data_IF_363910533619
#
_entry.id   IF_363910533619
#
_cell.length_a   1.000
_cell.length_b   1.000
_cell.length_c   1.000
_cell.angle_alpha   90.00
_cell.angle_beta   90.00
_cell.angle_gamma   90.00
#
_symmetry.space_group_name_H-M   'P 1'
#
loop_
_entity.id
_entity.type
_entity.pdbx_description
1 polymer ?
#
# COMPACT_ATOMS: atom_id res chain seq x y z
N UNK A 1 12.13 12.79 13.70
CA UNK A 1 12.15 11.38 12.86
C UNK A 1 11.80 10.79 11.93
N UNK A 2 10.54 10.03 12.14
CA UNK A 2 9.60 10.01 11.76
C UNK A 2 9.44 10.68 9.80
N UNK A 3 9.19 12.16 10.18
CA UNK A 3 9.34 12.95 8.83
C UNK A 3 10.44 13.01 8.07
N UNK A 4 11.74 12.83 8.55
CA UNK A 4 13.09 12.67 7.81
C UNK A 4 13.21 10.90 7.24
N UNK A 5 13.07 10.14 7.66
CA UNK A 5 12.40 8.67 7.21
C UNK A 5 11.84 8.99 6.04
N UNK A 6 10.40 9.10 6.39
CA UNK A 6 9.25 9.23 5.05
C UNK A 6 10.26 10.46 3.65
N UNK A 7 11.05 11.20 4.17
CA UNK A 7 11.27 12.03 3.09
C UNK A 7 12.34 11.21 2.25
N UNK A 8 13.34 10.37 2.76
CA UNK A 8 14.17 10.09 2.34
C UNK A 8 13.71 8.62 1.42
N UNK A 9 12.46 7.88 2.37
CA UNK A 9 11.75 7.12 1.26
C UNK A 9 11.22 7.85 0.08
N UNK A 10 10.89 9.15 -0.36
CA UNK A 10 9.52 9.77 -0.64
C UNK A 10 10.67 10.16 -2.08
N UNK A 11 12.08 10.48 -1.74
CA UNK A 11 13.04 11.02 -2.48
C UNK A 11 13.88 9.81 -3.74
N UNK A 12 13.89 8.45 -2.69
CA UNK A 12 14.45 7.41 -3.06
C UNK A 12 13.60 6.43 -4.55
N UNK A 13 12.29 6.41 -4.08
CA UNK A 13 10.54 6.75 -4.63
C UNK A 13 10.93 7.55 -6.23
N UNK A 14 11.32 8.84 -6.26
CA UNK A 14 11.40 9.64 -6.74
C UNK A 14 12.57 9.55 -8.06
N UNK A 15 13.60 8.96 -7.68
CA UNK A 15 14.62 8.89 -8.36
C UNK A 15 14.28 6.91 -9.29
N UNK A 16 13.82 6.24 -8.25
CA UNK A 16 13.48 5.29 -9.01
C UNK A 16 12.45 5.15 -10.04
N UNK A 17 11.81 6.17 -9.79
CA UNK A 17 10.94 6.33 -11.34
C UNK A 17 11.22 7.09 -12.10
N UNK A 18 11.89 8.26 -11.60
CA UNK A 18 12.88 8.48 -13.37
C UNK A 18 14.16 7.75 -13.78
N UNK A 19 14.13 6.63 -12.87
CA UNK A 19 15.77 5.43 -13.37
C UNK A 19 14.70 4.33 -14.84
N UNK A 20 13.36 4.11 -14.14
CA UNK A 20 12.43 3.25 -15.12
C UNK A 20 12.97 3.04 -16.79
N UNK A 21 13.20 2.29 -17.18
CA UNK A 21 13.60 1.92 -18.44
C UNK A 21 12.33 2.35 -19.58
N UNK A 22 12.83 2.36 -20.82
CA UNK A 22 11.18 1.64 -21.72
C UNK A 22 10.66 0.47 -21.50
N UNK A 23 11.76 -0.60 -21.57
CA UNK A 23 11.09 -1.90 -21.11
C UNK A 23 9.94 -1.75 -19.69
N UNK A 24 10.37 -1.71 -18.81
CA UNK A 24 9.90 -1.38 -17.57
C UNK A 24 8.20 -0.49 -17.46
N UNK A 25 8.35 0.42 -18.57
CA UNK A 25 7.56 1.19 -19.00
C UNK A 25 6.41 0.81 -19.52
N UNK A 26 6.83 0.02 -20.64
CA UNK A 26 6.03 -0.88 -21.53
C UNK A 26 5.44 -1.85 -20.77
N UNK A 27 6.19 -2.35 -19.88
CA UNK A 27 5.78 -3.90 -19.07
C UNK A 27 4.12 -3.23 -18.16
N UNK A 28 4.39 -1.95 -17.11
CA UNK A 28 3.81 -1.08 -16.66
C UNK A 28 2.22 -0.81 -17.61
N UNK A 29 2.16 -0.50 -18.52
CA UNK A 29 1.40 -0.15 -19.65
C UNK A 29 0.42 -1.56 -20.24
N UNK A 30 1.22 -2.92 -20.39
CA UNK A 30 0.77 -4.05 -20.55
C UNK A 30 -0.38 -4.68 -19.62
N UNK A 31 -0.42 -3.63 -18.27
CA UNK A 31 -1.05 -4.02 -17.11
C UNK A 31 -2.01 -3.23 -16.97
N UNK A 32 -1.81 -1.86 -17.73
CA UNK A 32 -3.22 -0.56 -17.63
C UNK A 32 -2.68 0.18 -16.21
N UNK A 33 -0.74 -0.09 -15.89
CA UNK A 33 -0.48 1.14 -15.19
C UNK A 33 0.07 1.72 -15.26
N UNK A 34 0.28 3.48 -15.16
CA UNK A 34 1.33 3.96 -14.93
C UNK A 34 2.45 4.05 -13.86
N UNK A 35 3.41 5.09 -13.90
CA UNK A 35 4.15 5.09 -12.80
C UNK A 35 3.77 5.48 -11.45
N UNK A 36 2.52 6.66 -12.00
CA UNK A 36 2.14 6.95 -10.67
C UNK A 36 1.16 6.02 -9.67
N UNK A 37 1.28 4.81 -10.15
CA UNK A 37 0.70 3.86 -10.00
C UNK A 37 0.99 3.14 -9.01
N UNK A 38 2.41 3.22 -9.06
CA UNK A 38 3.25 2.58 -8.10
C UNK A 38 4.11 3.53 -6.55
N UNK A 39 3.26 4.84 -6.87
CA UNK A 39 3.65 5.44 -5.49
C UNK A 39 3.38 4.87 -4.33
N UNK A 40 4.01 4.39 -3.41
CA UNK A 40 4.42 4.00 -2.23
C UNK A 40 4.50 4.72 -0.97
N UNK A 41 4.94 5.75 -0.80
CA UNK A 41 5.35 6.27 -0.21
C UNK A 41 4.12 6.76 0.84
N UNK A 42 2.84 7.62 0.39
CA UNK A 42 1.75 6.93 1.77
C UNK A 42 1.57 5.60 2.51
N UNK A 43 1.59 4.79 1.56
CA UNK A 43 1.59 3.70 2.37
C UNK A 43 2.54 3.67 3.68
N UNK A 44 3.58 3.40 2.97
CA UNK A 44 5.08 3.98 3.97
C UNK A 44 5.17 5.13 5.09
N UNK A 45 4.02 6.28 5.07
CA UNK A 45 3.88 7.09 5.94
C UNK A 45 2.96 6.58 6.78
N UNK A 46 1.71 5.80 6.79
CA UNK A 46 1.28 5.30 7.67
C UNK A 46 1.62 4.02 8.12
N UNK A 47 2.39 3.51 7.41
CA UNK A 47 3.15 2.40 8.68
C UNK A 47 4.21 3.28 9.29
N UNK A 48 4.92 3.83 9.28
CA UNK A 48 5.32 4.36 10.28
C UNK A 48 5.27 5.64 11.04
N UNK A 49 3.52 5.76 11.04
CA UNK A 49 2.74 6.39 11.75
C UNK A 49 1.89 5.38 12.57
N UNK A 50 2.50 3.91 12.16
CA UNK A 50 1.81 2.89 13.32
C UNK A 50 -0.15 2.68 12.86
N UNK A 51 -0.03 3.19 11.69
CA UNK A 51 -1.47 2.97 11.83
C UNK A 51 -1.89 1.56 11.32
N UNK A 52 -1.02 0.89 10.48
CA UNK A 52 -0.88 0.14 9.64
C UNK A 52 0.11 -1.39 10.02
N UNK A 53 0.16 -2.57 10.20
CA UNK A 53 0.70 -3.20 10.43
C UNK A 53 1.75 -3.23 9.55
N UNK A 54 1.91 -3.77 8.22
CA UNK A 54 2.51 -3.55 7.35
C UNK A 54 1.90 -2.74 5.77
N UNK A 55 3.05 -2.81 4.56
CA UNK A 55 2.81 -2.43 4.05
C UNK A 55 2.92 -3.48 2.51
N UNK A 56 2.13 -3.59 1.53
CA UNK A 56 2.60 -4.62 0.63
C UNK A 56 3.35 -4.16 -1.25
N UNK A 57 4.29 -4.45 -1.22
CA UNK A 57 5.23 -3.93 -1.96
C UNK A 57 4.81 -5.08 -3.65
N UNK A 58 4.04 -5.01 -4.35
CA UNK A 58 4.26 -6.22 -5.48
C UNK A 58 3.78 -5.39 -7.05
N UNK A 59 4.49 -5.65 -7.91
CA UNK A 59 4.80 -5.02 -9.30
C UNK A 59 4.64 -5.50 -10.43
N UNK A 60 4.13 -5.81 -11.44
CA UNK A 60 4.02 -6.64 -12.21
C UNK A 60 5.12 -7.70 -12.68
N UNK A 61 6.41 -7.29 -12.46
CA UNK A 61 7.70 -7.83 -12.07
C UNK A 61 8.24 -8.36 -10.73
N UNK A 62 8.47 -9.65 -10.38
CA UNK A 62 9.17 -10.24 -9.14
C UNK A 62 10.85 -9.02 -9.40
N UNK A 63 10.92 -9.25 -10.26
CA UNK A 63 12.64 -8.08 -10.47
C UNK A 63 12.44 -6.95 -10.65
N UNK A 64 11.04 -6.39 -10.80
CA UNK A 64 10.95 -5.19 -10.90
C UNK A 64 10.60 -4.80 -9.49
N UNK A 65 10.19 -5.80 -8.60
CA UNK A 65 9.68 -5.74 -7.35
C UNK A 65 10.90 -5.70 -6.22
N UNK A 66 11.71 -6.44 -6.48
CA UNK A 66 12.95 -6.59 -6.07
C UNK A 66 14.05 -5.43 -5.82
N UNK A 67 14.04 -4.73 -7.64
CA UNK A 67 14.38 -3.61 -7.87
C UNK A 67 14.17 -2.63 -6.65
N UNK A 68 12.95 -2.20 -6.76
CA UNK A 68 12.37 -1.12 -5.81
C UNK A 68 12.48 -1.75 -4.22
N UNK A 69 12.74 -2.96 -3.86
CA UNK A 69 12.83 -3.49 -2.44
C UNK A 69 14.71 -2.61 -2.42
N UNK A 70 15.73 -2.82 -3.41
CA UNK A 70 16.83 -2.77 -2.61
C UNK A 70 17.44 -1.56 -3.46
N UNK A 71 16.83 -0.93 -4.07
CA UNK A 71 17.46 0.56 -4.25
C UNK A 71 16.17 1.57 -3.86
N UNK A 72 15.13 1.73 -3.32
CA UNK A 72 14.10 2.20 -2.09
C UNK A 72 13.92 1.64 -0.80
N UNK A 73 13.46 0.39 -0.45
CA UNK A 73 13.05 0.27 0.72
C UNK A 73 13.97 -0.06 1.31
N UNK A 74 14.92 -1.13 1.27
CA UNK A 74 15.83 -1.28 2.18
C UNK A 74 16.85 -0.36 2.46
N UNK A 75 17.41 0.67 1.52
CA UNK A 75 18.33 1.99 2.12
C UNK A 75 17.43 3.10 2.69
N UNK A 76 15.77 3.14 2.80
CA UNK A 76 14.98 4.30 3.45
C UNK A 76 15.00 3.87 4.88
N UNK A 77 14.84 2.52 5.39
CA UNK A 77 14.65 1.46 6.62
C UNK A 77 16.01 1.26 7.17
N UNK A 78 17.11 1.54 6.41
CA UNK A 78 18.82 1.64 6.86
C UNK A 78 18.77 1.89 8.46
N UNK A 79 18.83 1.18 9.64
CA UNK A 79 19.17 1.84 10.80
C UNK A 79 17.40 2.65 11.43
N UNK A 80 16.56 1.63 10.89
CA UNK A 80 15.24 2.48 11.50
C UNK A 80 14.76 1.52 12.50
N UNK A 81 14.95 1.85 13.77
CA UNK A 81 14.41 0.92 14.56
C UNK A 81 13.07 -0.12 14.29
N UNK A 82 12.64 -0.90 14.41
CA UNK A 82 11.17 -1.50 14.65
C UNK A 82 10.13 -1.33 13.13
N UNK A 83 10.95 -1.29 12.61
CA UNK A 83 10.96 -1.47 10.55
C UNK A 83 11.85 -2.22 10.04
N UNK A 84 11.11 -3.37 9.55
CA UNK A 84 11.96 -4.27 8.38
C UNK A 84 11.33 -4.90 6.77
N UNK A 85 11.56 -5.38 6.20
CA UNK A 85 11.07 -5.99 5.16
C UNK A 85 11.42 -7.77 5.05
N UNK A 86 10.37 -8.02 4.28
CA UNK A 86 10.58 -9.42 3.92
C UNK A 86 9.97 -9.51 2.56
N UNK A 87 10.46 -10.69 2.23
CA UNK A 87 9.89 -11.22 0.80
C UNK A 87 8.96 -12.34 1.31
N UNK A 88 8.03 -12.38 0.64
CA UNK A 88 6.78 -13.71 0.23
C UNK A 88 7.60 -15.06 -0.60
N UNK A 89 8.19 -15.57 0.16
CA UNK A 89 9.06 -16.85 -1.04
C UNK A 89 8.66 -17.86 -1.22
N UNK A 90 7.03 -17.85 -0.50
CA UNK A 90 6.60 -19.21 -1.25
C UNK A 90 5.04 -19.10 -2.13
N UNK A 91 4.61 -20.30 -2.44
CA UNK A 91 3.45 -19.43 -3.20
C UNK A 91 2.30 -19.59 -2.31
N UNK A 92 1.75 -18.00 -2.43
CA UNK A 92 0.79 -17.81 -1.74
C UNK A 92 -0.42 -16.64 -3.08
N UNK A 93 -1.45 -17.47 -2.60
CA UNK A 93 -2.72 -16.88 -3.69
C UNK A 93 -3.77 -16.24 -2.82
N UNK A 94 -4.63 -15.52 -3.61
CA UNK A 94 -6.08 -14.51 -3.01
C UNK A 94 -7.04 -14.91 -4.63
N UNK A 95 -8.11 -14.63 -4.35
CA UNK A 95 -8.70 -14.72 -5.71
C UNK A 95 -8.40 -13.72 -6.35
N UNK A 96 -7.90 -12.59 -6.19
CA UNK A 96 -7.18 -11.24 -6.90
C UNK A 96 -5.84 -11.36 -7.12
N UNK A 97 -5.49 -11.94 -6.50
CA UNK A 97 -3.50 -11.92 -6.53
C UNK A 97 -2.50 -12.96 -6.35
N UNK A 98 -1.10 -13.29 -6.92
CA UNK A 98 -0.07 -13.95 -6.40
C UNK A 98 0.39 -13.44 -5.92
N UNK A 99 1.26 -13.61 -4.39
CA UNK A 99 1.64 -12.94 -3.61
C UNK A 99 3.19 -13.25 -3.43
N UNK A 100 3.41 -14.25 -4.67
CA UNK A 100 5.39 -14.99 -4.44
C UNK A 100 6.00 -14.14 -4.93
N UNK A 101 7.00 -13.14 -4.47
CA UNK A 101 7.76 -12.60 -5.26
C UNK A 101 7.62 -11.10 -4.48
N UNK A 102 6.40 -10.25 -4.11
CA UNK A 102 5.94 -9.84 -3.45
C UNK A 102 6.60 -9.15 -2.07
N UNK A 103 6.64 -8.28 -1.65
CA UNK A 103 7.88 -7.38 -0.55
C UNK A 103 6.70 -7.23 0.61
N UNK A 104 6.95 -7.18 1.76
CA UNK A 104 6.28 -6.90 3.24
C UNK A 104 6.87 -5.92 3.48
N UNK A 105 6.41 -5.00 3.89
CA UNK A 105 7.40 -3.72 4.53
C UNK A 105 6.91 -3.92 5.61
N UNK A 106 7.18 -4.19 7.23
CA UNK A 106 6.39 -4.23 8.23
C UNK A 106 6.94 -3.30 9.55
N UNK A 107 6.06 -2.85 10.12
CA UNK A 107 5.93 -2.69 11.62
C UNK A 107 5.99 -2.96 12.97
N UNK A 108 7.22 -3.41 13.43
CA UNK A 108 7.51 -4.59 14.62
C UNK A 108 6.78 -4.22 15.78
N UNK A 109 6.53 -2.84 15.69
CA UNK A 109 5.47 -2.44 16.97
C UNK A 109 3.95 -2.30 17.12
N UNK A 110 3.42 -2.79 15.47
CA UNK A 110 2.23 -2.41 15.64
C UNK A 110 1.45 -3.64 16.26
N UNK A 111 0.42 -4.25 16.96
CA UNK A 111 -0.34 -4.91 17.67
C UNK A 111 -0.81 -6.11 16.69
N UNK A 112 -1.41 -5.79 15.21
CA UNK A 112 -1.41 -6.73 14.06
C UNK A 112 -0.21 -7.51 13.74
N UNK A 113 0.82 -7.23 13.89
CA UNK A 113 1.94 -7.62 13.06
C UNK A 113 1.87 -9.27 13.02
N UNK A 114 1.29 -9.82 13.81
CA UNK A 114 1.34 -11.33 13.88
C UNK A 114 0.25 -12.02 12.68
N UNK A 115 -1.22 -10.94 12.70
CA UNK A 115 -1.83 -11.79 11.74
C UNK A 115 -0.81 -11.04 10.13
N UNK A 116 -0.27 -10.47 9.75
CA UNK A 116 0.18 -9.82 8.82
C UNK A 116 1.17 -11.06 8.57
N UNK A 117 2.47 -11.66 9.52
CA UNK A 117 3.57 -12.44 9.81
C UNK A 117 2.42 -14.15 9.03
N UNK A 118 1.58 -14.65 9.50
CA UNK A 118 0.66 -15.63 9.91
C UNK A 118 -0.35 -15.47 8.18
N UNK A 119 0.14 -14.19 7.56
CA UNK A 119 -1.04 -14.27 6.23
C UNK A 119 0.28 -14.55 5.10
N UNK A 120 1.31 -13.78 5.44
CA UNK A 120 2.13 -13.64 4.33
C UNK A 120 3.46 -14.62 4.35
N UNK A 121 3.63 -14.77 5.59
CA UNK A 121 4.91 -15.24 5.79
C UNK A 121 4.95 -16.69 6.55
N UNK A 122 4.30 -17.06 6.79
CA UNK A 122 3.63 -18.42 7.13
C UNK A 122 3.73 -19.40 5.53
N UNK A 123 4.77 -20.03 5.61
CA UNK A 123 5.29 -20.72 4.83
C UNK A 123 4.25 -21.93 4.59
N UNK A 124 3.55 -22.64 5.24
CA UNK A 124 2.44 -23.49 5.40
C UNK A 124 0.82 -22.84 5.06
N UNK A 125 0.74 -21.64 4.42
CA UNK A 125 -0.15 -20.88 4.33
C UNK A 125 -0.26 -20.82 2.49
N UNK A 126 -1.03 -21.55 1.76
CA UNK A 126 -1.07 -21.02 0.27
C UNK A 126 -2.58 -20.38 -0.34
N UNK A 127 -3.09 -20.48 0.44
CA UNK A 127 -4.76 -19.28 -0.27
C UNK A 127 -4.77 -18.59 1.21
N UNK A 128 -5.26 -17.44 1.06
CA UNK A 128 -6.13 -16.28 1.73
C UNK A 128 -7.04 -16.06 0.61
N UNK A 129 -8.01 -15.31 1.66
CA UNK A 129 -9.39 -14.56 1.37
C UNK A 129 -9.08 -13.40 1.43
N UNK A 130 -9.73 -12.87 0.60
CA UNK A 130 -9.30 -10.50 0.24
C UNK A 130 -9.84 -9.96 1.79
N UNK A 131 -10.44 -10.37 2.38
CA UNK A 131 -11.14 -10.03 3.75
C UNK A 131 -9.68 -10.02 4.61
N UNK A 132 -8.96 -11.24 4.55
CA UNK A 132 -7.60 -11.35 5.68
C UNK A 132 -6.61 -10.64 5.24
N UNK A 133 -6.61 -10.02 3.84
CA UNK A 133 -5.51 -9.72 3.16
C UNK A 133 -5.87 -7.73 3.51
N UNK A 134 -7.32 -7.47 3.71
CA UNK A 134 -7.65 -6.64 3.76
C UNK A 134 -7.18 -5.86 5.05
N UNK A 135 -7.69 -6.89 6.04
CA UNK A 135 -7.03 -6.35 7.75
C UNK A 135 -6.03 -6.44 7.65
N UNK A 136 -4.55 -7.35 6.94
CA UNK A 136 -3.13 -7.10 7.07
C UNK A 136 -2.91 -5.56 6.43
N UNK A 137 -3.50 -5.54 5.78
CA UNK A 137 -3.08 -3.67 4.87
C UNK A 137 -3.78 -3.08 5.16
N UNK A 138 -4.89 -2.67 6.57
CA UNK A 138 -5.79 -2.18 7.34
C UNK A 138 -6.66 -1.43 6.07
N UNK A 139 -7.20 -2.20 4.69
CA UNK A 139 -8.44 -1.60 4.17
C UNK A 139 -9.68 -1.89 4.89
N UNK A 140 -10.49 -0.83 5.26
CA UNK A 140 -11.83 -1.18 6.37
C UNK A 140 -13.16 -1.43 4.71
N UNK A 141 -12.39 -1.45 3.76
CA UNK A 141 -13.64 -1.48 2.84
C UNK A 141 -13.26 -3.23 2.35
N UNK A 142 -14.10 -3.93 1.58
CA UNK A 142 -14.46 -5.03 1.00
C UNK A 142 -14.77 -4.90 -0.92
N UNK A 143 -13.64 -6.14 -1.29
CA UNK A 143 -13.66 -6.23 -2.92
C UNK A 143 -15.18 -7.11 -2.70
N UNK A 144 -16.17 -6.48 -3.87
CA UNK A 144 -17.49 -7.10 -4.22
C UNK A 144 -17.06 -8.59 -4.53
N UNK A 145 -17.96 -9.39 -3.78
CA UNK A 145 -18.10 -10.99 -4.58
C UNK A 145 -19.50 -11.09 -5.29
N UNK A 146 -20.40 -10.25 -5.77
CA UNK A 146 -21.16 -10.00 -6.78
C UNK A 146 -21.12 -9.23 -8.01
N UNK A 147 -21.82 -9.24 -8.94
CA UNK A 147 -22.11 -8.73 -9.99
C UNK A 147 -23.29 -7.03 -9.32
N UNK A 148 -23.91 -7.19 -8.47
CA UNK A 148 -24.94 -6.50 -7.82
C UNK A 148 -23.52 -5.38 -6.46
N UNK A 149 -22.68 -6.05 -5.99
CA UNK A 149 -21.80 -5.39 -5.26
C UNK A 149 -20.67 -4.74 -6.54
N UNK A 150 -20.04 -5.06 -7.47
CA UNK A 150 -19.20 -4.47 -8.27
C UNK A 150 -20.05 -3.18 -8.71
N UNK A 151 -21.39 -3.11 -9.24
CA UNK A 151 -22.06 -2.08 -9.61
C UNK A 151 -22.11 -1.16 -8.16
N UNK A 152 -22.09 -1.48 -6.80
CA UNK A 152 -21.71 -0.87 -5.68
C UNK A 152 -20.21 -0.62 -5.13
N UNK A 153 -19.44 -0.59 -5.99
CA UNK A 153 -18.45 -0.90 -5.43
C UNK A 153 -17.56 0.74 -5.41
N UNK A 154 -17.26 1.42 -4.10
CA UNK A 154 -16.49 2.88 -4.50
C UNK A 154 -15.28 2.18 -4.36
N UNK A 155 -14.33 3.28 -4.97
CA UNK A 155 -13.00 3.59 -5.23
C UNK A 155 -12.94 4.45 -3.90
N UNK A 156 -11.65 4.50 -2.67
CA UNK A 156 -11.88 5.49 -1.86
C UNK A 156 -9.65 5.33 -1.90
N UNK A 157 -10.08 6.55 -2.03
CA UNK A 157 -8.59 7.52 -2.37
C UNK A 157 -8.16 8.34 -0.98
N UNK A 158 -7.29 8.39 -0.57
CA UNK A 158 -6.89 9.04 0.48
C UNK A 158 -5.44 10.53 0.03
N UNK A 159 -6.02 11.98 -0.30
CA UNK A 159 -4.98 12.45 -0.95
C UNK A 159 -4.94 13.75 -0.17
N UNK A 160 -3.33 13.79 -0.52
CA UNK A 160 -2.46 14.99 -0.03
C UNK A 160 -2.97 16.18 -0.59
N UNK A 161 -3.55 16.69 0.15
CA UNK A 161 -3.47 18.63 -0.67
C UNK A 161 -2.91 19.75 0.39
N UNK A 162 -1.67 19.23 0.82
CA UNK A 162 -0.40 20.03 1.46
C UNK A 162 0.08 20.90 0.17
N UNK A 163 -0.24 20.56 -1.01
CA UNK A 163 -0.03 21.49 -2.08
C UNK A 163 -1.53 21.60 -2.99
N UNK A 164 -2.04 22.37 -2.79
CA UNK A 164 -3.69 22.62 -3.88
C UNK A 164 -3.16 22.24 -4.85
N UNK A 165 -2.30 23.06 -5.67
CA UNK A 165 -2.47 22.55 -7.05
C UNK A 165 -1.87 21.20 -7.65
N UNK A 166 -1.12 20.55 -6.86
CA UNK A 166 -0.35 19.28 -6.89
C UNK A 166 -0.92 18.20 -6.00
N UNK A 167 -2.01 17.86 -5.89
CA UNK A 167 -2.61 16.77 -4.99
C UNK A 167 -2.09 15.37 -5.59
N UNK A 168 -1.48 14.62 -4.46
CA UNK A 168 -0.79 13.47 -4.49
C UNK A 168 -1.71 12.46 -3.62
N UNK A 169 -2.12 11.38 -4.27
CA UNK A 169 -2.77 10.25 -4.05
C UNK A 169 -1.73 9.16 -3.28
N UNK A 170 -2.15 9.23 -1.94
CA UNK A 170 -1.21 8.34 -1.36
C UNK A 170 -1.98 6.85 -0.99
N UNK A 171 -2.90 6.49 -1.11
CA UNK A 171 -3.53 5.52 -1.74
C UNK A 171 -4.98 5.08 -2.17
N UNK A 172 -5.08 4.01 -2.42
CA UNK A 172 -6.26 3.95 -2.92
C UNK A 172 -6.65 2.18 -2.58
N UNK A 173 -7.97 1.91 -2.38
CA UNK A 173 -8.60 0.77 -2.42
C UNK A 173 -10.15 0.52 -2.26
N UNK A 174 -10.77 -0.43 -2.61
CA UNK A 174 -12.14 -0.55 -2.78
C UNK A 174 -13.06 -0.84 -1.76
N UNK A 175 -14.03 -0.23 -1.71
CA UNK A 175 -15.52 -0.92 -0.55
C UNK A 175 -16.46 -0.68 -1.16
N UNK A 176 -17.42 -1.20 -0.31
CA UNK A 176 -19.11 -1.29 -0.59
C UNK A 176 -19.26 0.00 0.00
N UNK A 177 -20.63 0.54 -0.77
CA UNK A 177 -21.40 1.70 -0.67
C UNK A 177 -22.05 1.68 0.72
N UNK A 178 -22.22 0.62 1.36
CA UNK A 178 -22.48 -0.12 2.66
C UNK A 178 -21.43 0.88 3.86
N UNK A 179 -20.42 0.23 2.91
CA UNK A 179 -19.52 0.57 3.84
C UNK A 179 -18.65 1.43 4.54
N UNK A 180 -19.05 2.52 3.58
CA UNK A 180 -18.59 4.50 3.60
C UNK A 180 -18.68 4.84 5.07
N UNK A 181 -19.49 4.46 5.93
CA UNK A 181 -19.39 4.98 7.57
C UNK A 181 -18.30 4.60 7.94
N UNK A 182 -17.78 2.90 7.63
CA UNK A 182 -16.56 2.72 7.95
C UNK A 182 -15.48 3.69 7.49
N UNK A 183 -15.44 3.27 6.37
CA UNK A 183 -14.05 4.26 5.99
C UNK A 183 -14.17 6.13 5.98
N UNK A 184 -15.01 6.31 6.38
CA UNK A 184 -15.42 7.47 7.06
C UNK A 184 -14.73 7.85 8.43
N UNK A 185 -14.85 6.77 9.45
CA UNK A 185 -13.99 6.10 10.47
C UNK A 185 -12.72 6.30 10.89
N UNK A 186 -11.96 5.02 9.44
CA UNK A 186 -10.76 4.75 9.17
C UNK A 186 -10.16 6.28 8.71
N UNK A 187 -10.60 6.91 8.06
CA UNK A 187 -10.19 7.80 6.96
C UNK A 187 -9.94 9.36 8.37
N UNK A 188 -10.90 9.59 9.55
CA UNK A 188 -10.58 10.55 10.49
C UNK A 188 -9.31 9.87 11.43
N UNK A 189 -9.14 8.68 11.55
CA UNK A 189 -8.03 8.35 12.08
C UNK A 189 -6.46 8.77 11.46
N UNK A 190 -6.58 8.40 10.35
CA UNK A 190 -5.81 8.45 9.45
C UNK A 190 -4.96 9.68 9.14
N UNK A 191 -5.99 11.00 9.14
CA UNK A 191 -6.08 12.06 8.88
C UNK A 191 -5.37 12.98 10.08
N UNK A 192 -6.21 12.63 11.61
CA UNK A 192 -5.40 12.69 12.88
C UNK A 192 -3.87 12.80 13.02
N UNK A 193 -3.46 11.76 12.39
CA UNK A 193 -2.02 11.21 12.27
C UNK A 193 -1.25 12.06 11.35
N UNK A 194 -1.76 12.31 10.12
CA UNK A 194 -1.00 12.29 9.07
C UNK A 194 -0.70 14.06 9.27
N UNK A 195 -1.21 14.74 9.94
CA UNK A 195 -1.19 15.96 9.84
C UNK A 195 0.19 16.10 11.17
N UNK A 196 0.91 15.04 11.61
CA UNK A 196 1.81 15.73 12.38
C UNK A 196 3.30 14.86 11.70
N UNK A 197 3.09 14.83 10.24
CA UNK A 197 3.83 14.29 9.71
C UNK A 197 3.87 15.99 8.20
N UNK A 198 2.89 16.72 8.40
CA UNK A 198 2.54 18.21 7.81
C UNK A 198 1.65 16.99 6.15
N UNK A 199 1.32 16.51 6.22
CA UNK A 199 0.14 15.96 5.55
C UNK A 199 -1.09 16.52 5.21
N UNK A 200 -1.99 16.99 4.31
CA UNK A 200 -3.34 17.48 4.48
C UNK A 200 -4.35 16.66 3.83
N UNK A 201 -4.13 15.49 4.30
CA UNK A 201 -5.11 14.12 4.21
C UNK A 201 -7.03 14.63 3.65
N UNK A 202 -7.41 14.14 2.57
CA UNK A 202 -8.61 14.54 1.92
C UNK A 202 -9.07 13.16 1.69
N UNK A 203 -10.52 12.74 1.83
CA UNK A 203 -11.08 11.75 1.50
C UNK A 203 -11.71 12.37 0.01
N UNK A 204 -10.96 11.11 -0.94
CA UNK A 204 -12.06 10.86 -2.17
C UNK A 204 -12.56 9.70 -2.46
N UNK A 205 -13.90 9.59 -3.00
CA UNK A 205 -14.69 8.82 -3.17
C UNK A 205 -15.42 8.76 -4.60
N UNK A 206 -14.82 7.96 -5.04
CA UNK A 206 -15.36 7.76 -6.80
C UNK A 206 -16.26 6.21 -7.79
N UNK A 207 -17.54 6.51 -7.96
CA UNK A 207 -17.67 5.35 -7.69
C UNK A 207 -16.93 4.76 -9.57
N UNK A 208 -17.08 3.31 -8.87
CA UNK A 208 -16.39 2.24 -10.13
C UNK A 208 -17.05 2.28 -11.23
N UNK A 209 -16.41 3.28 -12.37
CA UNK A 209 -17.26 3.32 -14.21
C UNK A 209 -17.35 1.85 -14.69
#
# INVERSE_FOLDING_TARGET
MTATIHMRFKNLEQVFHTSLTLSDLSLLASHALTPHDLLLHGEFAFLLLGLKPCMLISFPSTALTARFRDEVLRPAIEGVEGIRCATVAHDLNSPEMRYEGAVLCMNERHERLGEALGVFLDETVRWVEEAAVGRCLDYPGSLPGTEEEVRRMVEVGYVDYANPDVPVLLTTYAALEHEIPAVKRHFATYRSAALTLGVDLKLSLSRAS
#
